data_IF_994471761968
#
_entry.id   IF_994471761968
#
_cell.length_a   1.000
_cell.length_b   1.000
_cell.length_c   1.000
_cell.angle_alpha   90.00
_cell.angle_beta   90.00
_cell.angle_gamma   90.00
#
_symmetry.space_group_name_H-M   'P 1'
#
loop_
_entity.id
_entity.type
_entity.pdbx_description
1 polymer ?
#
# COMPACT_ATOMS: atom_id res chain seq x y z
N UNK A 1 30.81 2.66 -7.00
CA UNK A 1 29.93 3.40 -6.43
C UNK A 1 28.66 2.94 -7.02
N UNK A 2 27.61 2.68 -6.32
CA UNK A 2 26.53 2.19 -6.95
C UNK A 2 26.04 3.17 -7.13
N UNK A 3 25.70 3.58 -8.77
CA UNK A 3 24.98 4.30 -9.07
C UNK A 3 23.11 4.50 -8.92
N UNK A 4 22.85 5.48 -7.83
CA UNK A 4 21.63 5.65 -7.58
C UNK A 4 21.13 6.61 -8.44
N UNK A 5 19.70 6.50 -9.04
CA UNK A 5 18.91 7.38 -9.60
C UNK A 5 17.86 7.80 -8.93
N UNK A 6 17.39 8.98 -9.22
CA UNK A 6 15.70 9.20 -8.19
C UNK A 6 14.53 9.23 -9.48
N UNK A 7 13.94 8.01 -9.72
CA UNK A 7 12.42 8.07 -9.81
C UNK A 7 11.78 9.19 -9.93
N UNK A 8 11.32 9.08 -8.77
CA UNK A 8 10.60 10.49 -8.33
C UNK A 8 10.93 11.20 -7.24
N UNK A 9 10.60 12.60 -7.73
CA UNK A 9 11.19 13.31 -6.57
C UNK A 9 9.97 13.79 -5.69
N UNK A 10 9.92 14.54 -4.35
CA UNK A 10 8.84 14.96 -3.49
C UNK A 10 7.44 15.02 -4.47
N UNK A 11 7.62 16.09 -5.16
CA UNK A 11 6.83 16.83 -6.00
C UNK A 11 6.20 15.79 -6.76
N UNK A 12 7.01 14.65 -7.51
CA UNK A 12 6.66 13.76 -8.40
C UNK A 12 5.41 12.46 -7.46
N UNK A 13 6.05 12.17 -6.49
CA UNK A 13 5.71 11.64 -5.14
C UNK A 13 4.06 11.98 -5.13
N UNK A 14 4.21 13.89 -5.10
CA UNK A 14 2.63 14.03 -4.28
C UNK A 14 1.98 14.12 -5.42
N UNK A 15 1.82 14.38 -6.78
CA UNK A 15 1.13 14.09 -7.78
C UNK A 15 0.48 13.00 -7.85
N UNK A 16 1.74 11.56 -7.91
CA UNK A 16 1.33 10.28 -8.04
C UNK A 16 0.16 9.92 -7.25
N UNK A 17 0.32 10.31 -5.83
CA UNK A 17 -0.66 9.97 -4.47
C UNK A 17 -2.24 10.98 -4.89
N UNK A 18 -1.94 11.96 -4.96
CA UNK A 18 -3.14 12.61 -5.78
C UNK A 18 -4.00 11.98 -6.73
N UNK A 19 -3.58 11.62 -7.59
CA UNK A 19 -3.84 10.79 -8.83
C UNK A 19 -4.64 9.57 -8.24
N UNK A 20 -3.67 8.62 -7.04
CA UNK A 20 -4.51 7.07 -6.90
C UNK A 20 -5.52 7.64 -5.89
N UNK A 21 -5.70 8.76 -5.33
CA UNK A 21 -6.70 9.07 -4.73
C UNK A 21 -8.61 9.48 -5.65
N UNK A 22 -7.55 10.17 -6.62
CA UNK A 22 -9.04 10.51 -7.20
C UNK A 22 -9.73 9.27 -8.18
N UNK A 23 -8.91 8.67 -8.82
CA UNK A 23 -8.96 6.86 -8.88
C UNK A 23 -9.80 5.87 -8.32
N UNK A 24 -9.25 5.97 -6.99
CA UNK A 24 -10.02 5.17 -6.03
C UNK A 24 -11.48 5.70 -5.78
N UNK A 25 -11.63 7.40 -5.90
CA UNK A 25 -12.78 8.05 -5.76
C UNK A 25 -13.50 7.50 -6.85
N UNK A 26 -13.12 7.87 -8.01
CA UNK A 26 -14.24 7.67 -9.13
C UNK A 26 -14.10 6.02 -9.57
N UNK A 27 -13.19 4.99 -8.95
CA UNK A 27 -13.99 3.88 -9.23
C UNK A 27 -14.70 3.54 -8.36
N UNK A 28 -15.04 3.67 -7.23
CA UNK A 28 -15.82 3.63 -5.84
C UNK A 28 -17.22 4.03 -5.92
N UNK A 29 -17.10 5.18 -6.96
CA UNK A 29 -18.78 6.25 -6.23
C UNK A 29 -18.55 6.90 -5.91
N UNK A 30 -17.47 7.53 -4.68
CA UNK A 30 -16.83 8.04 -3.72
C UNK A 30 -16.02 7.36 -2.26
N UNK A 31 -16.29 7.79 -1.09
CA UNK A 31 -15.46 7.10 -0.47
C UNK A 31 -16.02 6.34 0.44
N UNK A 32 -17.46 6.44 0.79
CA UNK A 32 -18.62 5.98 1.44
C UNK A 32 -18.48 4.18 2.44
N UNK A 33 -18.06 3.90 1.32
CA UNK A 33 -17.73 2.32 2.23
C UNK A 33 -16.46 1.86 1.81
N UNK A 34 -15.00 2.97 1.69
CA UNK A 34 -13.75 2.71 1.72
C UNK A 34 -13.51 2.17 3.15
N UNK A 35 -12.52 1.53 3.42
CA UNK A 35 -11.22 1.24 4.29
C UNK A 35 -9.89 1.25 3.98
N UNK A 36 -8.91 1.77 3.77
CA UNK A 36 -7.32 1.86 3.88
C UNK A 36 -6.76 1.43 4.40
N UNK A 37 -6.36 -0.21 4.03
CA UNK A 37 -5.27 -0.35 4.93
C UNK A 37 -4.01 -0.52 4.82
N UNK A 38 -2.88 0.09 4.88
CA UNK A 38 -1.33 -0.10 5.10
C UNK A 38 -0.62 -1.38 5.26
N UNK A 39 -0.35 -1.61 3.93
CA UNK A 39 0.85 -2.89 4.81
C UNK A 39 2.03 -2.07 5.18
N UNK A 40 2.44 -2.33 6.97
CA UNK A 40 3.13 -2.02 7.20
C UNK A 40 4.46 -2.82 6.80
N UNK A 41 5.59 -1.97 6.88
CA UNK A 41 6.01 -0.23 7.39
C UNK A 41 5.64 0.72 6.50
N UNK A 42 5.77 1.05 5.05
CA UNK A 42 5.69 2.28 4.50
C UNK A 42 4.12 2.07 3.56
N UNK A 43 3.58 1.21 3.65
CA UNK A 43 2.12 1.45 3.00
C UNK A 43 1.91 2.36 4.30
N UNK A 44 1.34 2.10 5.34
CA UNK A 44 1.01 2.89 6.25
C UNK A 44 0.91 4.61 6.01
N UNK A 45 2.16 5.07 6.14
CA UNK A 45 2.04 6.33 5.64
C UNK A 45 1.57 6.95 4.47
N UNK A 46 1.76 6.00 4.00
CA UNK A 46 1.04 5.94 2.27
C UNK A 46 -0.64 6.32 2.14
N UNK A 47 -0.87 5.18 2.92
CA UNK A 47 -2.48 5.17 3.44
C UNK A 47 -2.79 6.40 3.90
N UNK A 48 -1.90 6.97 5.14
CA UNK A 48 -2.80 8.58 5.70
C UNK A 48 -2.74 9.28 4.76
N UNK A 49 -1.83 9.33 3.83
CA UNK A 49 -1.70 10.34 2.74
C UNK A 49 -2.77 10.06 1.79
N UNK A 50 -3.18 9.26 1.28
CA UNK A 50 -4.51 9.16 0.78
C UNK A 50 -5.89 9.35 1.12
N UNK A 51 -5.91 9.01 2.86
CA UNK A 51 -6.85 9.22 3.24
C UNK A 51 -7.18 10.94 3.57
N UNK A 52 -6.05 12.12 3.65
CA UNK A 52 -6.04 13.11 3.92
C UNK A 52 -6.98 13.63 2.27
N UNK A 53 -5.98 13.69 1.13
CA UNK A 53 -6.62 13.54 -0.01
C UNK A 53 -8.21 13.52 -0.03
N UNK A 54 -8.46 12.23 0.26
CA UNK A 54 -9.91 12.14 0.19
C UNK A 54 -10.73 13.21 1.15
N UNK A 55 -10.32 13.01 2.33
CA UNK A 55 -10.54 14.77 3.34
C UNK A 55 -10.60 15.88 2.51
N UNK A 56 -9.65 16.10 2.12
CA UNK A 56 -9.48 17.26 0.80
C UNK A 56 -10.63 17.61 -0.06
N UNK A 57 -10.52 16.29 -0.52
CA UNK A 57 -11.62 16.60 -1.98
C UNK A 57 -12.61 16.20 -1.79
N UNK A 58 -13.54 15.52 -0.63
CA UNK A 58 -14.86 15.14 -0.64
C UNK A 58 -15.21 15.74 0.98
N UNK A 59 -14.12 15.95 1.70
CA UNK A 59 -15.17 16.18 3.33
C UNK A 59 -14.70 15.05 3.85
N UNK A 60 -15.21 13.51 3.56
CA UNK A 60 -15.01 12.73 4.18
C UNK A 60 -14.15 11.87 4.87
N UNK A 61 -13.84 11.54 5.86
CA UNK A 61 -13.39 10.41 6.54
C UNK A 61 -13.00 8.91 6.52
N UNK A 62 -12.33 8.73 5.80
CA UNK A 62 -11.91 7.49 5.45
C UNK A 62 -11.10 6.20 6.79
N UNK A 63 -11.54 5.18 7.01
CA UNK A 63 -10.57 4.90 8.08
C UNK A 63 -9.42 4.06 7.60
N UNK A 64 -8.60 4.32 8.31
CA UNK A 64 -7.28 3.89 8.11
C UNK A 64 -6.74 2.42 8.96
N UNK A 65 -6.62 1.30 8.55
CA UNK A 65 -6.34 0.50 9.19
C UNK A 65 -4.55 -0.01 8.66
N UNK A 66 -3.81 -0.45 10.26
CA UNK A 66 -2.23 -0.83 10.14
C UNK A 66 -2.54 -2.40 9.68
N UNK A 67 -1.87 -3.01 8.66
CA UNK A 67 -1.87 -4.35 8.47
C UNK A 67 -0.48 -4.52 8.47
N UNK A 68 -0.18 -5.68 9.34
CA UNK A 68 0.96 -6.75 9.45
C UNK A 68 0.68 -7.46 8.56
N UNK A 69 1.41 -8.39 7.58
CA UNK A 69 0.90 -9.94 7.06
C UNK A 69 1.76 -10.65 7.37
N UNK A 70 2.60 -10.74 8.42
CA UNK A 70 4.09 -11.06 9.24
C UNK A 70 3.21 -12.37 9.14
N UNK A 71 2.47 -12.86 9.97
CA UNK A 71 1.34 -14.35 10.49
C UNK A 71 0.99 -15.29 9.07
N UNK A 72 0.57 -14.20 8.00
CA UNK A 72 0.11 -14.41 6.73
C UNK A 72 1.43 -15.43 6.02
N UNK A 73 2.61 -14.72 6.28
CA UNK A 73 3.74 -15.40 5.10
C UNK A 73 4.08 -16.59 5.17
N UNK A 74 4.22 -17.06 3.51
CA UNK A 74 4.97 -18.09 3.22
C UNK A 74 5.98 -18.85 3.12
N UNK A 75 7.01 -17.82 3.44
CA UNK A 75 8.68 -17.69 3.82
C UNK A 75 9.08 -17.59 5.64
N UNK A 76 8.09 -18.08 5.83
CA UNK A 76 8.30 -18.11 7.65
C UNK A 76 7.69 -19.01 8.01
N UNK A 77 7.99 -20.20 9.11
CA UNK A 77 7.09 -20.86 9.88
C UNK A 77 5.99 -19.66 10.81
N UNK A 78 4.54 -20.52 10.39
CA UNK A 78 3.39 -19.78 11.52
C UNK A 78 3.79 -19.50 12.69
N UNK A 79 4.26 -18.79 13.48
CA UNK A 79 5.17 -18.69 14.68
C UNK A 79 4.67 -17.55 15.37
N UNK A 80 3.55 -16.63 14.61
CA UNK A 80 2.83 -15.54 15.27
C UNK A 80 1.54 -15.32 15.30
N UNK A 81 0.47 -15.30 16.02
CA UNK A 81 -1.04 -15.60 15.51
C UNK A 81 -1.16 -14.26 14.69
N UNK A 82 -2.49 -14.27 14.41
CA UNK A 82 -2.57 -13.31 13.30
C UNK A 82 -3.01 -12.37 13.96
N UNK A 83 -2.32 -10.86 14.20
CA UNK A 83 -2.93 -9.57 14.26
C UNK A 83 -4.40 -9.01 13.41
N UNK A 84 -4.98 -8.51 14.53
CA UNK A 84 -6.43 -8.35 13.36
C UNK A 84 -6.07 -6.47 12.96
N UNK A 85 -6.49 -6.05 11.99
CA UNK A 85 -6.28 -4.99 11.53
C UNK A 85 -6.72 -3.62 12.30
N UNK A 86 -6.04 -3.13 12.70
CA UNK A 86 -6.25 -2.16 13.79
C UNK A 86 -6.28 -0.82 13.32
N UNK A 87 -7.67 0.18 13.69
CA UNK A 87 -7.72 1.67 13.27
C UNK A 87 -6.65 2.71 13.84
N UNK A 88 -5.71 3.14 13.31
CA UNK A 88 -4.75 4.04 13.67
C UNK A 88 -5.41 5.29 14.10
N UNK A 89 -6.39 5.54 14.38
CA UNK A 89 -6.72 6.84 15.04
C UNK A 89 -7.49 6.30 16.81
N UNK A 90 -8.01 5.09 16.54
CA UNK A 90 -8.62 4.56 17.41
C UNK A 90 -8.12 3.68 18.55
N UNK A 91 -7.08 2.59 17.72
CA UNK A 91 -6.31 1.25 17.90
C UNK A 91 -7.44 0.41 18.40
N UNK A 92 -8.74 0.02 17.91
CA UNK A 92 -9.94 -0.61 17.71
C UNK A 92 -9.44 -1.33 16.65
N UNK A 93 -9.98 -2.64 16.60
CA UNK A 93 -10.02 -3.71 15.25
C UNK A 93 -11.04 -2.93 14.22
N UNK A 94 -10.65 -3.11 13.06
CA UNK A 94 -11.80 -2.67 11.93
C UNK A 94 -12.28 -3.97 11.38
N UNK A 95 -14.06 -3.58 11.34
CA UNK A 95 -14.69 -4.38 10.83
C UNK A 95 -14.50 -4.58 9.28
N UNK A 96 -14.02 -5.46 8.80
CA UNK A 96 -13.77 -6.14 7.24
C UNK A 96 -15.05 -5.96 6.58
N UNK A 97 -16.10 -6.36 6.95
CA UNK A 97 -17.75 -7.48 6.58
C UNK A 97 -18.14 -6.11 5.51
N UNK A 98 -18.38 -6.51 4.82
CA UNK A 98 -19.21 -5.72 3.65
C UNK A 98 -18.60 -4.29 3.15
N UNK A 99 -17.12 -4.12 3.34
CA UNK A 99 -16.35 -3.11 2.94
C UNK A 99 -15.57 -3.54 2.14
N UNK A 100 -15.16 -2.11 1.27
CA UNK A 100 -14.43 -1.94 0.21
C UNK A 100 -12.94 -1.87 0.85
N UNK A 101 -12.07 -2.48 0.86
CA UNK A 101 -10.33 -2.89 1.57
C UNK A 101 -9.25 -2.28 0.53
N UNK A 102 -9.09 -1.15 0.72
CA UNK A 102 -8.07 -0.42 -0.04
C UNK A 102 -6.51 -1.08 0.02
N UNK A 103 -5.98 -1.63 0.01
CA UNK A 103 -4.44 -2.35 0.42
C UNK A 103 -3.38 -1.00 -0.24
N UNK A 104 -2.81 -0.63 0.62
CA UNK A 104 -1.54 0.24 0.13
C UNK A 104 -0.33 -0.14 0.68
N UNK A 105 0.25 -0.03 -0.44
CA UNK A 105 1.73 -0.62 -0.10
C UNK A 105 2.81 0.71 -0.96
N UNK A 106 3.84 0.51 -0.52
CA UNK A 106 5.09 1.52 -1.42
C UNK A 106 5.30 0.89 -2.55
N UNK A 107 5.92 -0.76 -2.66
CA UNK A 107 6.47 -1.30 -3.35
C UNK A 107 5.72 -2.62 -4.02
N UNK A 108 5.47 -2.87 -5.54
CA UNK A 108 5.04 -4.12 -5.81
C UNK A 108 5.74 -4.88 -6.63
N UNK A 109 6.50 -5.67 -5.86
CA UNK A 109 7.68 -7.17 -6.70
C UNK A 109 7.29 -8.35 -7.28
N UNK A 110 6.84 -9.24 -6.37
CA UNK A 110 6.62 -10.58 -6.31
C UNK A 110 5.13 -11.00 -6.25
N UNK A 111 4.49 -10.16 -5.91
CA UNK A 111 3.21 -10.15 -5.15
C UNK A 111 2.60 -10.96 -3.74
N UNK A 112 3.82 -11.51 -3.07
CA UNK A 112 3.57 -12.45 -2.04
C UNK A 112 3.41 -11.54 -0.75
N UNK A 113 3.66 -10.45 -0.56
CA UNK A 113 3.18 -9.80 0.37
C UNK A 113 1.81 -9.32 0.41
N UNK A 114 1.54 -8.88 -1.12
CA UNK A 114 -0.35 -8.39 -1.29
C UNK A 114 -0.74 -9.64 -0.52
N UNK A 115 0.06 -10.92 -1.64
CA UNK A 115 -1.23 -12.61 -0.87
C UNK A 115 -1.36 -12.36 0.56
N UNK A 116 -0.09 -12.37 1.44
CA UNK A 116 -0.45 -12.46 2.59
C UNK A 116 -1.40 -11.57 3.17
N UNK A 117 -1.01 -9.97 2.52
CA UNK A 117 -2.20 -8.75 3.23
C UNK A 117 -3.67 -9.17 2.83
N UNK A 118 -4.21 -10.05 1.56
CA UNK A 118 -5.49 -10.17 1.94
C UNK A 118 -5.25 -11.19 2.24
N UNK A 119 -4.86 -12.65 2.43
CA UNK A 119 -5.17 -13.50 3.55
C UNK A 119 -5.45 -12.91 5.18
N UNK A 120 -4.84 -12.20 5.38
CA UNK A 120 -5.05 -10.97 6.42
C UNK A 120 -6.24 -10.33 6.44
N UNK A 121 -6.90 -9.74 5.50
CA UNK A 121 -7.96 -8.98 5.26
C UNK A 121 -9.44 -10.30 5.55
N UNK A 122 -9.35 -11.22 4.74
CA UNK A 122 -9.89 -12.41 4.72
C UNK A 122 -10.22 -13.34 5.76
N UNK A 123 -9.30 -13.61 6.62
CA UNK A 123 -8.89 -14.27 7.94
C UNK A 123 -10.47 -13.34 8.95
N UNK A 124 -10.43 -11.94 8.87
CA UNK A 124 -11.09 -11.52 9.80
C UNK A 124 -12.87 -10.67 9.66
N UNK A 125 -13.15 -11.60 7.96
CA UNK A 125 -14.33 -11.54 8.15
C UNK A 125 -14.36 -11.75 6.20
N UNK A 126 -15.81 -11.51 5.78
CA UNK A 126 -16.01 -11.13 4.09
C UNK A 126 -15.53 -9.95 3.92
N UNK A 127 -14.97 -8.94 3.46
CA UNK A 127 -15.19 -8.01 2.61
C UNK A 127 -16.04 -8.14 1.02
N UNK A 128 -16.56 -6.61 1.10
CA UNK A 128 -17.04 -6.81 -0.63
C UNK A 128 -15.98 -6.62 -2.10
N UNK A 129 -15.00 -5.94 -1.07
CA UNK A 129 -13.94 -6.37 -2.54
C UNK A 129 -12.56 -5.73 -2.06
N UNK A 130 -11.80 -6.44 -2.55
CA UNK A 130 -10.06 -5.96 -1.89
C UNK A 130 -9.37 -4.97 -3.35
N UNK A 131 -9.13 -4.35 -3.13
CA UNK A 131 -8.76 -3.17 -3.92
C UNK A 131 -7.05 -2.95 -3.71
N UNK A 132 -6.33 -2.79 -4.70
CA UNK A 132 -5.06 -2.63 -4.34
C UNK A 132 -4.36 -1.83 -4.89
N UNK A 133 -3.78 -0.42 -4.31
CA UNK A 133 -2.95 0.65 -4.45
C UNK A 133 -1.59 0.69 -4.22
N UNK A 134 -0.66 1.12 -4.93
CA UNK A 134 0.72 0.88 -5.14
C UNK A 134 1.45 1.90 -5.84
N UNK A 135 2.51 2.46 -4.92
CA UNK A 135 3.14 3.54 -5.12
C UNK A 135 4.30 3.63 -6.51
N UNK A 136 4.77 1.83 -6.32
CA UNK A 136 6.01 1.43 -7.54
C UNK A 136 5.94 -0.04 -7.87
N UNK A 137 5.63 -0.59 -9.46
CA UNK A 137 5.16 -1.38 -9.46
C UNK A 137 6.15 -1.63 -10.50
N UNK A 138 7.30 -2.66 -9.47
CA UNK A 138 8.71 -3.11 -10.73
C UNK A 138 8.81 -4.12 -10.92
N UNK A 139 7.53 -4.90 -11.78
CA UNK A 139 6.96 -6.32 -12.00
C UNK A 139 8.16 -7.25 -11.36
N UNK A 140 8.55 -8.54 -11.90
CA UNK A 140 8.90 -9.44 -11.49
C UNK A 140 8.22 -10.21 -11.08
N UNK A 141 6.52 -10.42 -11.18
CA UNK A 141 5.16 -10.97 -10.13
C UNK A 141 6.01 -12.31 -10.15
N UNK A 142 5.76 -13.35 -9.00
CA UNK A 142 5.61 -14.54 -8.69
C UNK A 142 4.09 -15.00 -8.87
N UNK A 143 3.38 -14.44 -8.34
CA UNK A 143 1.49 -14.54 -8.40
C UNK A 143 1.37 -13.63 -9.29
N UNK A 144 -0.25 -14.27 -9.91
CA UNK A 144 -0.97 -13.66 -10.28
C UNK A 144 -1.99 -12.29 -9.73
N UNK A 145 -0.86 -11.44 -8.88
CA UNK A 145 -1.19 -10.11 -8.44
C UNK A 145 -1.39 -8.74 -9.66
N UNK A 146 -2.05 -8.04 -9.30
CA UNK A 146 -2.13 -6.72 -10.41
C UNK A 146 -2.31 -5.76 -9.48
N UNK A 147 -2.22 -4.98 -9.55
CA UNK A 147 -2.33 -3.09 -8.69
C UNK A 147 -3.61 -2.61 -9.64
N UNK A 148 -4.70 -2.16 -8.59
CA UNK A 148 -5.74 -1.60 -9.35
C UNK A 148 -5.63 -0.22 -9.56
N UNK A 149 -4.35 0.60 -8.76
CA UNK A 149 -4.12 1.70 -8.83
C UNK A 149 -2.60 1.84 -8.77
N UNK A 150 -1.92 2.69 -10.31
CA UNK A 150 -0.16 2.23 -9.93
C UNK A 150 0.24 4.12 -9.87
N UNK A 151 1.18 3.97 -8.86
CA UNK A 151 2.19 5.28 -9.25
C UNK A 151 2.93 5.60 -10.24
N UNK A 152 3.58 4.56 -10.53
CA UNK A 152 4.22 4.73 -11.51
C UNK A 152 5.03 3.24 -11.69
N UNK A 153 5.04 2.73 -12.86
CA UNK A 153 5.20 1.81 -13.36
C UNK A 153 6.97 1.81 -13.62
N UNK A 154 7.92 0.51 -12.74
CA UNK A 154 9.18 1.32 -13.46
C UNK A 154 9.48 -0.33 -13.37
N UNK A 155 9.92 -0.85 -14.92
CA UNK A 155 10.25 -2.11 -14.88
C UNK A 155 12.13 -2.22 -14.59
N UNK A 156 12.10 -2.97 -13.79
CA UNK A 156 13.36 -3.52 -12.95
C UNK A 156 14.49 -3.81 -13.55
N UNK A 157 15.74 -4.44 -13.80
CA UNK A 157 16.82 -5.29 -13.78
C UNK A 157 16.68 -6.76 -12.52
N UNK A 158 16.76 -7.21 -12.54
CA UNK A 158 16.95 -8.45 -11.47
C UNK A 158 17.86 -7.66 -10.50
N UNK A 159 18.94 -7.25 -10.64
CA UNK A 159 19.94 -6.95 -9.99
C UNK A 159 19.78 -5.51 -9.39
N UNK A 160 18.76 -4.60 -9.97
CA UNK A 160 18.04 -3.28 -9.25
C UNK A 160 17.08 -3.56 -8.04
N UNK A 161 17.40 -2.69 -7.31
CA UNK A 161 16.17 -2.41 -5.99
C UNK A 161 15.57 -1.01 -6.04
N UNK A 162 14.18 -1.02 -5.71
CA UNK A 162 13.49 0.37 -5.74
C UNK A 162 13.83 0.71 -4.14
N UNK A 163 14.07 1.53 -3.58
CA UNK A 163 13.98 2.38 -2.30
C UNK A 163 12.74 3.42 -2.29
N UNK A 164 12.16 3.30 -1.74
CA UNK A 164 10.79 4.39 -1.26
C UNK A 164 11.47 5.00 -0.01
N UNK A 165 12.00 6.32 -0.42
CA UNK A 165 11.85 7.24 1.47
C UNK A 165 10.69 8.44 1.35
N UNK A 166 10.63 8.24 2.92
CA UNK A 166 9.16 8.59 2.91
C UNK A 166 9.53 9.80 4.15
N UNK A 167 8.71 10.69 4.45
CA UNK A 167 9.23 11.76 5.15
C UNK A 167 8.67 11.53 6.61
N UNK A 168 7.96 10.71 6.84
CA UNK A 168 7.55 10.33 8.11
C UNK A 168 8.61 9.02 8.67
N UNK A 169 9.52 8.14 8.01
CA UNK A 169 10.43 7.30 8.47
C UNK A 169 12.02 7.48 8.19
N UNK A 170 12.10 8.55 6.75
CA UNK A 170 13.19 8.95 6.56
C UNK A 170 13.67 10.14 6.35
N UNK A 171 13.04 11.28 6.58
CA UNK A 171 13.39 12.58 6.79
C UNK A 171 13.03 13.30 5.58
N UNK A 172 12.50 12.39 4.15
CA UNK A 172 12.34 12.87 2.84
C UNK A 172 11.51 12.18 2.01
N UNK A 173 11.09 12.82 1.20
CA UNK A 173 10.93 12.16 0.18
C UNK A 173 11.06 11.81 -1.17
N UNK A 174 11.12 10.34 -1.56
CA UNK A 174 11.79 10.30 -3.04
C UNK A 174 11.58 8.73 -3.20
N UNK A 175 11.74 8.34 -4.32
CA UNK A 175 12.19 7.05 -5.14
C UNK A 175 12.68 7.02 -6.06
N UNK A 176 13.72 6.17 -5.33
CA UNK A 176 15.19 5.96 -6.06
C UNK A 176 15.47 4.19 -6.35
N UNK A 177 15.88 3.93 -7.80
CA UNK A 177 17.00 2.66 -8.03
C UNK A 177 18.24 2.87 -8.09
N UNK A 178 18.56 1.40 -7.76
CA UNK A 178 20.16 1.30 -7.06
C UNK A 178 20.70 0.15 -7.40
N UNK A 179 21.91 -0.32 -8.01
CA UNK A 179 21.85 -1.78 -8.99
C UNK A 179 22.56 -2.71 -7.33
N UNK A 180 22.23 -3.52 -7.09
CA UNK A 180 22.58 -4.14 -5.79
C UNK A 180 23.70 -4.45 -6.36
N UNK A 181 24.83 -5.02 -5.38
CA UNK A 181 26.28 -5.61 -5.72
C UNK A 181 26.24 -7.09 -5.52
#
# INVERSE_FOLDING_TARGET
>A
MSQQATILDSAAMQRAITRICFEILERNAGAGNIVLCGIETRGLPLARRIAERIHIAEGARVKVGALDPTGYRDDRPRSQEPRPITDVTTGQPINVIDRIIVLVDDVLFTGRTIRAAMDAVIGQGRPRSIQLAILVDRGHRELPIRADYVGKNVPTAADEEINVLLTETDGSDAVRIQKVA
#
